data_IF_535241835422
#
_entry.id   IF_535241835422
#
_cell.length_a   1.000
_cell.length_b   1.000
_cell.length_c   1.000
_cell.angle_alpha   90.00
_cell.angle_beta   90.00
_cell.angle_gamma   90.00
#
_symmetry.space_group_name_H-M   'P 1'
#
loop_
_entity.id
_entity.type
_entity.pdbx_description
1 polymer ?
2 water ?
#
# COMPACT_ATOMS: atom_id res chain seq x y z
N UNK A 20 -4.40 -32.10 -15.77
CA UNK A 20 -3.05 -31.46 -15.71
C UNK A 20 -2.87 -30.45 -16.83
N UNK A 21 -3.18 -29.18 -16.55
CA UNK A 21 -3.29 -28.16 -17.58
C UNK A 21 -2.07 -27.25 -17.70
N UNK A 24 4.60 -27.65 -14.10
CA UNK A 24 4.75 -27.46 -12.67
C UNK A 24 5.46 -26.14 -12.36
N UNK A 25 4.98 -25.47 -11.32
CA UNK A 25 5.49 -24.16 -10.95
C UNK A 25 6.02 -24.21 -9.51
N UNK A 26 6.64 -23.12 -9.08
CA UNK A 26 7.22 -23.02 -7.73
C UNK A 26 6.60 -21.84 -6.98
N UNK A 27 6.06 -22.11 -5.79
CA UNK A 27 5.49 -21.07 -4.94
C UNK A 27 6.15 -21.03 -3.58
N UNK A 28 6.31 -19.83 -3.04
CA UNK A 28 6.81 -19.62 -1.68
C UNK A 28 5.79 -18.85 -0.85
N UNK A 29 5.31 -19.47 0.24
CA UNK A 29 4.48 -18.74 1.19
C UNK A 29 5.32 -18.05 2.27
N UNK A 30 5.10 -16.74 2.45
CA UNK A 30 5.72 -16.00 3.52
C UNK A 30 4.58 -15.56 4.44
N UNK A 31 4.59 -16.07 5.66
CA UNK A 31 3.46 -15.84 6.53
C UNK A 31 3.84 -15.41 7.94
N UNK A 32 3.00 -14.53 8.47
CA UNK A 32 3.05 -14.12 9.87
C UNK A 32 2.14 -15.02 10.71
N UNK A 33 2.72 -15.88 11.56
CA UNK A 33 1.92 -16.85 12.32
C UNK A 33 1.03 -16.23 13.40
N UNK A 34 1.37 -15.01 13.85
CA UNK A 34 0.59 -14.31 14.86
C UNK A 34 -0.20 -13.14 14.27
N UNK A 35 -0.79 -13.35 13.09
CA UNK A 35 -1.44 -12.26 12.36
C UNK A 35 -2.96 -12.34 12.44
N UNK A 36 -3.60 -11.19 12.70
CA UNK A 36 -5.06 -11.11 12.89
C UNK A 36 -5.55 -12.16 13.88
N UNK A 37 -6.40 -13.06 13.39
CA UNK A 37 -6.98 -14.15 14.19
C UNK A 37 -6.01 -15.30 14.42
N UNK A 38 -4.92 -15.32 13.65
CA UNK A 38 -3.86 -16.34 13.76
C UNK A 38 -4.31 -17.74 13.32
N UNK A 39 -5.23 -17.81 12.36
CA UNK A 39 -5.74 -19.10 11.89
C UNK A 39 -4.86 -19.75 10.81
N UNK A 40 -4.01 -18.95 10.14
CA UNK A 40 -3.28 -19.42 8.95
C UNK A 40 -2.36 -20.60 9.19
N UNK A 41 -1.53 -20.54 10.23
CA UNK A 41 -0.64 -21.64 10.56
C UNK A 41 -1.39 -22.97 10.66
N UNK A 42 -2.56 -22.95 11.31
CA UNK A 42 -3.42 -24.12 11.40
C UNK A 42 -3.99 -24.59 10.04
N UNK A 43 -4.14 -23.65 9.12
CA UNK A 43 -4.71 -23.95 7.80
C UNK A 43 -3.67 -24.20 6.71
N UNK A 44 -2.39 -24.06 7.05
CA UNK A 44 -1.31 -24.18 6.09
C UNK A 44 -1.28 -25.54 5.38
N UNK A 45 -1.38 -26.66 6.14
CA UNK A 45 -1.29 -27.95 5.46
C UNK A 45 -2.31 -28.14 4.34
N UNK A 46 -3.49 -27.53 4.48
CA UNK A 46 -4.54 -27.62 3.48
C UNK A 46 -4.36 -26.62 2.37
N UNK A 47 -3.74 -25.49 2.68
CA UNK A 47 -3.32 -24.53 1.66
C UNK A 47 -2.24 -25.15 0.77
N UNK A 48 -1.33 -25.92 1.36
CA UNK A 48 -0.28 -26.61 0.60
C UNK A 48 -0.88 -27.69 -0.31
N UNK A 49 -1.85 -28.44 0.20
CA UNK A 49 -2.52 -29.47 -0.60
C UNK A 49 -3.15 -28.85 -1.85
N UNK A 50 -3.87 -27.76 -1.64
CA UNK A 50 -4.60 -27.08 -2.68
C UNK A 50 -3.64 -26.46 -3.70
N UNK A 51 -2.56 -25.86 -3.22
CA UNK A 51 -1.56 -25.30 -4.13
C UNK A 51 -0.85 -26.40 -4.91
N UNK A 52 -0.58 -27.52 -4.26
CA UNK A 52 0.09 -28.61 -4.92
C UNK A 52 -0.80 -29.23 -6.01
N UNK A 53 -2.09 -29.44 -5.69
CA UNK A 53 -3.05 -29.98 -6.66
C UNK A 53 -3.18 -29.13 -7.90
N UNK A 54 -3.02 -27.82 -7.74
CA UNK A 54 -3.03 -26.85 -8.84
C UNK A 54 -1.70 -26.76 -9.59
N UNK A 55 -0.65 -27.48 -9.13
CA UNK A 55 0.63 -27.57 -9.85
C UNK A 55 1.80 -26.75 -9.30
N UNK A 56 1.70 -26.31 -8.04
CA UNK A 56 2.72 -25.47 -7.46
C UNK A 56 3.49 -26.25 -6.41
N UNK A 57 4.77 -26.44 -6.66
CA UNK A 57 5.61 -26.99 -5.63
C UNK A 57 5.77 -25.86 -4.61
N UNK A 58 5.22 -26.09 -3.41
CA UNK A 58 5.05 -25.01 -2.43
C UNK A 58 5.87 -25.19 -1.16
N UNK A 59 6.55 -24.13 -0.77
CA UNK A 59 7.25 -24.11 0.51
C UNK A 59 6.82 -22.89 1.32
N UNK A 60 7.12 -22.88 2.62
CA UNK A 60 6.60 -21.82 3.48
C UNK A 60 7.67 -21.28 4.41
N UNK A 61 7.58 -19.98 4.70
CA UNK A 61 8.49 -19.34 5.62
C UNK A 61 7.70 -18.59 6.68
N UNK A 62 7.93 -18.93 7.95
CA UNK A 62 7.27 -18.22 9.06
C UNK A 62 8.15 -17.07 9.58
N UNK A 63 7.62 -15.85 9.52
CA UNK A 63 8.31 -14.68 10.09
C UNK A 63 8.37 -14.79 11.61
N UNK A 64 9.41 -14.21 12.21
CA UNK A 64 9.49 -14.13 13.68
C UNK A 64 9.43 -12.69 14.19
N UNK A 65 10.16 -11.78 13.53
CA UNK A 65 10.12 -10.35 13.87
C UNK A 65 9.93 -9.45 12.65
N UNK A 66 9.58 -8.19 12.90
CA UNK A 66 9.59 -7.13 11.88
C UNK A 66 10.86 -7.24 11.04
N UNK A 67 10.72 -7.10 9.73
CA UNK A 67 11.88 -7.23 8.82
C UNK A 67 12.19 -8.63 8.29
N UNK A 68 11.70 -9.67 8.96
CA UNK A 68 11.89 -11.05 8.49
C UNK A 68 11.32 -11.32 7.09
N UNK A 69 10.14 -10.76 6.82
CA UNK A 69 9.49 -10.97 5.53
C UNK A 69 10.26 -10.30 4.38
N UNK A 70 10.85 -9.13 4.64
CA UNK A 70 11.67 -8.43 3.65
C UNK A 70 12.89 -9.25 3.29
N UNK A 71 13.55 -9.78 4.31
CA UNK A 71 14.81 -10.51 4.15
C UNK A 71 14.56 -11.79 3.38
N UNK A 72 13.44 -12.47 3.70
CA UNK A 72 13.08 -13.72 3.04
C UNK A 72 12.74 -13.49 1.57
N UNK A 73 12.01 -12.40 1.28
CA UNK A 73 11.65 -12.02 -0.08
C UNK A 73 12.90 -11.70 -0.90
N UNK A 74 13.87 -11.04 -0.25
CA UNK A 74 15.20 -10.84 -0.83
C UNK A 74 15.90 -12.15 -1.21
N UNK A 75 15.95 -13.12 -0.29
CA UNK A 75 16.50 -14.47 -0.60
C UNK A 75 15.74 -15.15 -1.75
N UNK A 76 14.40 -15.08 -1.70
CA UNK A 76 13.53 -15.75 -2.65
C UNK A 76 13.77 -15.28 -4.09
N UNK A 78 16.43 -15.01 -5.62
CA UNK A 78 17.46 -15.83 -6.23
C UNK A 78 17.04 -17.28 -6.38
N UNK A 79 15.79 -17.59 -6.06
CA UNK A 79 15.37 -18.98 -6.01
C UNK A 79 14.31 -19.39 -7.03
N UNK A 80 14.12 -18.57 -8.06
CA UNK A 80 13.28 -18.97 -9.21
C UNK A 80 11.86 -19.40 -8.82
N UNK A 81 11.15 -18.50 -8.14
CA UNK A 81 9.75 -18.74 -7.82
C UNK A 81 8.88 -18.03 -8.82
N UNK A 82 7.79 -18.68 -9.19
CA UNK A 82 6.74 -18.11 -10.04
C UNK A 82 5.82 -17.19 -9.22
N UNK A 83 5.55 -17.58 -7.97
CA UNK A 83 4.69 -16.78 -7.10
C UNK A 83 5.22 -16.67 -5.68
N UNK A 84 5.08 -15.47 -5.13
CA UNK A 84 5.32 -15.20 -3.72
C UNK A 84 3.99 -14.95 -3.07
N UNK A 85 3.66 -15.74 -2.04
CA UNK A 85 2.39 -15.56 -1.35
C UNK A 85 2.62 -14.97 0.04
N UNK A 86 2.09 -13.76 0.22
CA UNK A 86 2.19 -13.04 1.45
C UNK A 86 0.89 -13.24 2.24
N UNK A 87 1.00 -13.94 3.36
CA UNK A 87 -0.12 -14.19 4.27
C UNK A 87 0.04 -13.40 5.57
N UNK A 88 -0.64 -12.26 5.65
CA UNK A 88 -0.55 -11.40 6.82
C UNK A 88 -1.21 -10.07 6.57
N UNK A 89 -0.95 -9.11 7.44
CA UNK A 89 -1.51 -7.79 7.26
C UNK A 89 -0.76 -6.96 6.23
N UNK A 90 -1.11 -5.68 6.17
CA UNK A 90 -0.45 -4.74 5.28
C UNK A 90 1.05 -4.63 5.55
N UNK A 91 1.46 -4.99 6.77
CA UNK A 91 2.87 -4.96 7.17
C UNK A 91 3.72 -6.04 6.52
N UNK A 92 3.24 -7.29 6.56
CA UNK A 92 3.86 -8.40 5.85
C UNK A 92 3.94 -8.09 4.35
N UNK A 93 2.83 -7.63 3.78
CA UNK A 93 2.72 -7.20 2.39
C UNK A 93 3.74 -6.15 1.97
N UNK A 94 3.83 -5.07 2.76
CA UNK A 94 4.79 -3.98 2.56
C UNK A 94 6.22 -4.49 2.61
N UNK A 95 6.50 -5.38 3.55
CA UNK A 95 7.82 -5.98 3.69
C UNK A 95 8.22 -6.85 2.49
N UNK A 96 7.27 -7.65 2.01
CA UNK A 96 7.50 -8.51 0.85
C UNK A 96 7.82 -7.66 -0.38
N UNK A 97 7.02 -6.62 -0.60
CA UNK A 97 7.20 -5.67 -1.71
C UNK A 97 8.55 -4.93 -1.64
N UNK A 98 9.00 -4.62 -0.41
CA UNK A 98 10.28 -3.98 -0.18
C UNK A 98 11.42 -4.89 -0.60
N UNK A 99 11.24 -6.19 -0.41
CA UNK A 99 12.26 -7.16 -0.78
C UNK A 99 12.36 -7.46 -2.26
N UNK A 100 11.29 -7.25 -3.02
CA UNK A 100 11.27 -7.57 -4.46
C UNK A 100 11.23 -6.33 -5.38
N UNK A 101 10.85 -5.17 -4.82
CA UNK A 101 10.70 -3.95 -5.62
C UNK A 101 11.95 -3.64 -6.41
N UNK A 102 11.75 -3.26 -7.68
CA UNK A 102 12.81 -2.82 -8.62
C UNK A 102 13.87 -3.87 -8.95
N UNK A 103 13.53 -5.14 -8.74
CA UNK A 103 14.41 -6.23 -9.08
C UNK A 103 13.93 -6.94 -10.34
N UNK A 104 14.86 -7.34 -11.22
CA UNK A 104 14.46 -8.07 -12.44
C UNK A 104 13.87 -9.44 -12.11
N UNK A 105 12.90 -9.90 -12.91
CA UNK A 105 12.26 -11.22 -12.73
C UNK A 105 11.51 -11.39 -11.40
N UNK A 106 10.73 -10.37 -11.04
CA UNK A 106 9.88 -10.44 -9.86
C UNK A 106 8.81 -11.52 -10.02
N UNK A 107 8.63 -12.36 -8.98
CA UNK A 107 7.53 -13.31 -9.03
C UNK A 107 6.24 -12.52 -8.96
N UNK A 108 5.11 -13.14 -9.32
CA UNK A 108 3.83 -12.50 -9.10
C UNK A 108 3.49 -12.59 -7.62
N UNK A 109 2.68 -11.63 -7.16
CA UNK A 109 2.34 -11.56 -5.75
C UNK A 109 0.97 -12.16 -5.51
N UNK A 110 0.88 -13.03 -4.51
CA UNK A 110 -0.39 -13.56 -4.05
C UNK A 110 -0.69 -13.01 -2.68
N UNK A 111 -1.92 -12.54 -2.49
CA UNK A 111 -2.29 -11.91 -1.23
C UNK A 111 -3.26 -12.78 -0.48
N UNK A 112 -2.86 -13.20 0.72
CA UNK A 112 -3.80 -13.80 1.67
C UNK A 112 -3.96 -12.86 2.88
N UNK A 113 -5.10 -12.18 2.99
CA UNK A 113 -5.33 -11.13 3.99
C UNK A 113 -5.54 -11.68 5.40
N UNK A 115 -4.58 -10.09 8.27
CA UNK A 115 -4.51 -9.01 9.24
C UNK A 115 -5.87 -8.60 9.77
N UNK A 116 -5.87 -7.85 10.88
CA UNK A 116 -7.07 -7.24 11.44
C UNK A 116 -7.64 -6.25 10.43
N UNK A 117 -6.75 -5.46 9.84
CA UNK A 117 -7.11 -4.62 8.71
C UNK A 117 -6.24 -5.01 7.52
N UNK A 118 -6.83 -4.96 6.33
CA UNK A 118 -6.13 -5.32 5.11
C UNK A 118 -6.51 -4.36 4.03
N UNK A 119 -5.93 -3.16 4.08
CA UNK A 119 -6.35 -2.07 3.19
C UNK A 119 -5.99 -2.33 1.73
N UNK A 120 -4.82 -2.91 1.50
CA UNK A 120 -4.41 -3.29 0.16
C UNK A 120 -5.33 -4.36 -0.43
N UNK A 121 -5.61 -5.40 0.35
CA UNK A 121 -6.54 -6.46 -0.04
C UNK A 121 -7.90 -5.92 -0.46
N UNK A 122 -8.54 -5.15 0.41
CA UNK A 122 -9.83 -4.51 0.15
C UNK A 122 -9.81 -3.62 -1.09
N UNK A 123 -8.67 -2.98 -1.33
CA UNK A 123 -8.44 -2.20 -2.55
C UNK A 123 -8.49 -3.05 -3.84
N UNK A 124 -8.14 -4.34 -3.73
CA UNK A 124 -8.15 -5.24 -4.90
C UNK A 124 -9.24 -6.32 -4.82
N UNK A 125 -10.11 -6.21 -3.83
CA UNK A 125 -11.22 -7.13 -3.63
C UNK A 125 -10.77 -8.57 -3.37
N UNK A 126 -9.66 -8.73 -2.66
CA UNK A 126 -9.23 -10.06 -2.26
C UNK A 126 -10.19 -10.54 -1.17
N UNK A 127 -10.75 -11.75 -1.33
CA UNK A 127 -11.60 -12.33 -0.29
C UNK A 127 -10.84 -12.45 1.03
N UNK A 128 -11.54 -12.25 2.14
CA UNK A 128 -10.93 -12.35 3.47
C UNK A 128 -10.96 -13.80 3.96
N UNK A 129 -11.35 -14.67 3.05
CA UNK A 129 -11.41 -16.10 3.25
C UNK A 129 -10.14 -16.73 2.65
N UNK A 130 -9.44 -17.55 3.43
CA UNK A 130 -8.18 -18.18 2.99
C UNK A 130 -8.32 -18.91 1.65
N UNK A 132 -10.73 -18.80 -0.45
CA UNK A 132 -11.17 -17.82 -1.44
C UNK A 132 -10.00 -17.02 -2.00
N UNK A 133 -9.08 -16.61 -1.14
CA UNK A 133 -7.87 -15.90 -1.58
C UNK A 133 -6.97 -16.82 -2.39
N UNK A 134 -6.91 -18.08 -1.98
CA UNK A 134 -6.18 -19.10 -2.72
C UNK A 134 -6.84 -19.41 -4.08
N UNK A 135 -8.17 -19.34 -4.13
CA UNK A 135 -8.87 -19.52 -5.40
C UNK A 135 -8.47 -18.45 -6.41
N UNK A 136 -8.29 -17.23 -5.92
CA UNK A 136 -7.86 -16.11 -6.76
C UNK A 136 -6.44 -16.32 -7.34
N UNK A 137 -5.53 -16.80 -6.50
CA UNK A 137 -4.16 -17.11 -6.92
C UNK A 137 -4.14 -18.25 -7.95
N UNK A 138 -4.73 -19.39 -7.58
CA UNK A 138 -4.80 -20.56 -8.46
C UNK A 138 -5.40 -20.25 -9.86
N UNK A 139 -6.43 -19.41 -9.91
CA UNK A 139 -7.06 -19.01 -11.17
C UNK A 139 -6.16 -18.18 -12.09
N UNK A 140 -5.17 -17.50 -11.51
CA UNK A 140 -4.05 -16.97 -12.28
C UNK A 140 -4.22 -15.66 -13.00
N UNK A 141 -5.34 -14.97 -12.76
CA UNK A 141 -5.53 -13.62 -13.30
C UNK A 141 -4.88 -12.60 -12.38
N UNK A 142 -4.13 -11.67 -12.97
CA UNK A 142 -3.37 -10.69 -12.21
C UNK A 142 -3.40 -9.28 -12.80
N UNK A 143 -3.23 -8.29 -11.92
CA UNK A 143 -3.18 -6.86 -12.27
C UNK A 143 -1.86 -6.22 -11.86
N UNK A 144 -1.47 -5.17 -12.57
CA UNK A 144 -0.32 -4.39 -12.15
C UNK A 144 -0.75 -3.12 -11.42
N UNK A 145 -0.20 -2.94 -10.22
CA UNK A 145 -0.52 -1.78 -9.40
C UNK A 145 0.72 -0.93 -9.21
N UNK A 146 0.53 0.38 -9.07
CA UNK A 146 1.61 1.30 -8.74
C UNK A 146 2.04 0.99 -7.31
N UNK A 147 3.32 1.21 -7.05
CA UNK A 147 3.80 1.30 -5.68
C UNK A 147 4.54 2.62 -5.55
N UNK A 148 4.85 3.00 -4.32
CA UNK A 148 5.58 4.22 -4.07
C UNK A 148 6.99 3.92 -3.58
N UNK A 149 7.93 4.72 -4.08
CA UNK A 149 9.27 4.74 -3.50
C UNK A 149 9.42 5.99 -2.63
N UNK A 151 12.51 7.81 -0.57
CA UNK A 151 13.95 7.75 -0.42
C UNK A 151 14.40 6.39 -0.93
N UNK A 152 14.90 5.52 -0.07
CA UNK A 152 15.36 4.20 -0.50
C UNK A 152 14.46 3.00 -0.12
N UNK A 153 13.26 3.29 0.40
CA UNK A 153 12.29 2.25 0.77
C UNK A 153 11.03 2.31 -0.11
N UNK A 154 10.10 1.37 0.13
CA UNK A 154 8.87 1.29 -0.68
C UNK A 154 7.60 1.21 0.15
N UNK A 155 6.49 1.62 -0.46
CA UNK A 155 5.18 1.50 0.18
C UNK A 155 4.04 1.27 -0.84
N UNK A 156 2.91 0.78 -0.33
CA UNK A 156 1.81 0.30 -1.17
C UNK A 156 0.46 1.00 -0.94
N UNK A 157 0.28 1.60 0.24
CA UNK A 157 -0.99 2.23 0.59
C UNK A 157 -0.91 3.77 0.70
N UNK A 158 -0.18 4.26 1.68
CA UNK A 158 -0.13 5.69 1.93
C UNK A 158 1.06 6.16 2.78
N UNK A 159 1.43 7.42 2.55
CA UNK A 159 2.35 8.13 3.43
C UNK A 159 1.70 9.43 3.89
N UNK A 160 1.91 9.78 5.15
CA UNK A 160 1.35 11.00 5.73
C UNK A 160 2.38 11.69 6.63
N UNK A 161 2.29 13.01 6.75
CA UNK A 161 3.23 13.76 7.57
C UNK A 161 2.63 14.97 8.25
N UNK A 162 3.08 15.21 9.47
CA UNK A 162 2.66 16.37 10.25
C UNK A 162 3.38 16.44 11.57
N UNK A 163 2.98 17.40 12.39
CA UNK A 163 3.56 17.63 13.71
C UNK A 163 2.43 17.70 14.74
N UNK A 164 2.49 16.83 15.75
CA UNK A 164 1.55 16.90 16.86
C UNK A 164 1.79 18.17 17.67
N UNK A 165 0.71 18.79 18.14
CA UNK A 165 0.81 20.03 18.92
C UNK A 165 1.58 19.78 20.23
N UNK A 166 2.45 20.73 20.57
CA UNK A 166 3.28 20.74 21.80
C UNK A 166 3.34 19.41 22.59
N UNK A 189 -7.99 11.69 8.62
CA UNK A 189 -8.38 13.06 8.98
C UNK A 189 -8.73 13.30 10.44
N UNK A 190 -9.12 12.25 11.17
CA UNK A 190 -9.50 12.35 12.59
C UNK A 190 -8.48 13.07 13.49
N UNK A 192 -6.56 15.68 12.56
CA UNK A 192 -6.37 17.06 12.12
C UNK A 192 -6.38 18.11 13.26
N UNK A 193 -7.36 18.04 14.18
CA UNK A 193 -7.35 18.93 15.36
C UNK A 193 -6.12 18.82 16.29
N UNK A 194 -5.29 17.78 16.14
CA UNK A 194 -4.05 17.62 16.91
C UNK A 194 -2.83 18.19 16.20
N UNK A 196 -0.23 20.79 14.29
CA UNK A 196 0.29 22.13 14.43
C UNK A 196 0.73 22.58 13.05
N UNK A 197 0.34 23.79 12.67
CA UNK A 197 0.82 24.38 11.42
C UNK A 197 2.34 24.36 11.39
N UNK A 198 2.88 23.94 10.26
CA UNK A 198 4.32 23.81 10.06
C UNK A 198 4.63 24.37 8.68
N UNK A 199 5.68 25.16 8.55
CA UNK A 199 6.11 25.60 7.21
C UNK A 199 6.78 24.44 6.49
N UNK A 200 6.36 24.24 5.23
CA UNK A 200 6.80 23.11 4.41
C UNK A 200 6.98 23.53 2.98
N UNK A 201 7.86 22.84 2.27
CA UNK A 201 7.79 22.89 0.82
C UNK A 201 7.60 21.51 0.21
N UNK A 202 6.68 21.46 -0.74
CA UNK A 202 6.36 20.26 -1.45
C UNK A 202 6.46 20.59 -2.94
N UNK A 203 7.50 20.02 -3.56
CA UNK A 203 7.67 20.07 -5.01
C UNK A 203 6.97 18.85 -5.57
N UNK A 204 5.94 19.06 -6.35
CA UNK A 204 5.22 17.96 -6.95
C UNK A 204 5.21 18.14 -8.44
N UNK A 205 5.98 17.28 -9.10
CA UNK A 205 6.26 17.39 -10.53
C UNK A 205 6.87 18.77 -10.82
N UNK A 206 6.25 19.56 -11.68
CA UNK A 206 6.79 20.89 -11.97
C UNK A 206 6.53 21.93 -10.90
N UNK A 207 5.52 21.70 -10.07
CA UNK A 207 4.95 22.75 -9.21
C UNK A 207 5.47 22.78 -7.78
N UNK A 208 5.22 23.89 -7.10
CA UNK A 208 5.75 24.11 -5.76
C UNK A 208 4.64 24.61 -4.85
N UNK A 209 4.45 23.91 -3.74
CA UNK A 209 3.69 24.45 -2.63
C UNK A 209 4.71 24.86 -1.60
N UNK A 210 4.54 26.08 -1.08
CA UNK A 210 5.44 26.58 -0.06
C UNK A 210 4.62 27.40 0.91
N UNK A 211 4.50 26.91 2.13
CA UNK A 211 3.64 27.55 3.10
C UNK A 211 3.39 26.66 4.27
N UNK A 212 2.60 27.13 5.22
CA UNK A 212 2.29 26.39 6.42
C UNK A 212 1.17 25.39 6.16
N UNK A 213 1.30 24.20 6.75
CA UNK A 213 0.40 23.10 6.48
C UNK A 213 0.18 22.32 7.76
N UNK A 214 -1.01 21.76 7.88
CA UNK A 214 -1.35 20.92 9.00
C UNK A 214 -1.04 19.45 8.71
N UNK A 215 -1.10 19.07 7.44
CA UNK A 215 -1.02 17.68 7.06
C UNK A 215 -0.75 17.53 5.57
N UNK A 216 0.05 16.54 5.20
CA UNK A 216 0.09 16.07 3.82
C UNK A 216 -0.15 14.56 3.76
N UNK A 217 -0.86 14.14 2.71
CA UNK A 217 -1.12 12.73 2.38
C UNK A 217 -0.60 12.41 0.97
N UNK A 218 0.12 11.31 0.84
CA UNK A 218 0.36 10.71 -0.47
C UNK A 218 -0.30 9.34 -0.48
N UNK A 219 -1.40 9.22 -1.23
CA UNK A 219 -2.13 7.97 -1.32
C UNK A 219 -1.87 7.19 -2.60
N UNK A 220 -1.69 5.87 -2.45
CA UNK A 220 -1.68 4.96 -3.59
C UNK A 220 -3.04 4.29 -3.72
N UNK A 221 -3.41 3.49 -2.70
CA UNK A 221 -4.76 2.95 -2.56
C UNK A 221 -5.56 3.91 -1.69
N UNK A 222 -6.89 3.82 -1.69
CA UNK A 222 -7.68 4.73 -0.83
C UNK A 222 -8.86 4.13 -0.07
N UNK A 223 -8.62 3.02 0.62
CA UNK A 223 -9.68 2.34 1.36
C UNK A 223 -9.31 1.98 2.80
N UNK A 229 -13.04 6.88 3.42
CA UNK A 229 -11.77 7.31 2.84
C UNK A 229 -11.96 7.60 1.34
N UNK A 230 -11.44 8.73 0.87
CA UNK A 230 -11.56 9.06 -0.55
C UNK A 230 -10.93 10.35 -1.08
N UNK A 231 -10.51 10.25 -2.33
CA UNK A 231 -10.66 11.29 -3.32
C UNK A 231 -11.74 10.67 -4.23
N UNK A 232 -12.45 11.48 -5.05
CA UNK A 232 -13.50 10.81 -5.83
C UNK A 232 -13.02 9.95 -7.00
N UNK A 233 -11.85 10.27 -7.56
CA UNK A 233 -11.44 9.71 -8.86
C UNK A 233 -10.06 9.03 -8.89
N UNK A 234 -9.65 8.44 -7.76
CA UNK A 234 -8.31 7.88 -7.63
C UNK A 234 -8.17 6.48 -8.25
N UNK A 235 -7.08 6.29 -8.98
CA UNK A 235 -6.75 5.02 -9.61
C UNK A 235 -5.53 4.36 -8.98
N UNK A 236 -5.55 3.03 -8.95
CA UNK A 236 -4.41 2.25 -8.49
C UNK A 236 -3.40 2.10 -9.61
N UNK A 237 -3.86 2.44 -10.82
CA UNK A 237 -3.25 2.08 -12.09
C UNK A 237 -2.48 3.19 -12.79
N UNK A 238 -2.72 4.44 -12.41
CA UNK A 238 -2.40 5.57 -13.28
C UNK A 238 -0.99 6.13 -13.18
N UNK A 239 -0.23 5.75 -12.16
CA UNK A 239 1.13 6.26 -12.00
C UNK A 239 1.16 7.59 -11.27
N UNK A 240 0.01 7.99 -10.74
CA UNK A 240 -0.11 9.20 -9.94
C UNK A 240 -0.41 8.90 -8.47
N UNK A 241 0.35 9.51 -7.57
CA UNK A 241 -0.06 9.60 -6.17
C UNK A 241 -1.26 10.52 -6.09
N UNK A 242 -2.13 10.23 -5.13
CA UNK A 242 -3.09 11.20 -4.63
C UNK A 242 -2.39 12.09 -3.59
N UNK A 243 -2.23 13.36 -3.92
CA UNK A 243 -1.59 14.31 -3.01
C UNK A 243 -2.60 15.23 -2.33
N UNK A 244 -2.75 15.07 -1.02
CA UNK A 244 -3.58 15.99 -0.23
C UNK A 244 -2.69 16.84 0.67
N UNK A 245 -2.92 18.15 0.66
CA UNK A 245 -2.27 19.06 1.59
C UNK A 245 -3.36 19.85 2.30
N UNK A 246 -3.43 19.73 3.62
CA UNK A 246 -4.29 20.60 4.40
C UNK A 246 -3.50 21.80 4.92
N UNK A 247 -3.86 22.98 4.44
CA UNK A 247 -3.20 24.20 4.86
C UNK A 247 -3.58 24.61 6.28
N UNK A 248 -2.71 25.40 6.88
CA UNK A 248 -2.96 26.04 8.17
C UNK A 248 -4.32 26.74 8.10
N UNK A 249 -5.18 26.47 9.06
CA UNK A 249 -6.52 27.08 9.06
C UNK A 249 -6.96 27.41 10.46
N UNK A 250 -7.85 28.40 10.60
CA UNK A 250 -8.36 28.79 11.93
C UNK A 250 -9.38 27.78 12.44
N UNK A 251 -9.91 28.00 13.64
CA UNK A 251 -10.88 27.07 14.24
C UNK A 251 -12.14 26.85 13.41
N UNK A 252 -12.62 27.89 12.74
CA UNK A 252 -13.82 27.77 11.92
C UNK A 252 -13.58 26.94 10.65
N UNK A 253 -12.47 27.19 9.96
CA UNK A 253 -12.12 26.42 8.78
C UNK A 253 -11.89 24.97 9.17
N UNK A 254 -11.39 24.76 10.38
CA UNK A 254 -11.22 23.43 10.94
C UNK A 254 -12.55 22.69 11.16
N UNK A 255 -13.47 23.33 11.86
CA UNK A 255 -14.82 22.79 11.99
C UNK A 255 -15.41 22.46 10.63
N UNK A 256 -15.26 23.38 9.69
CA UNK A 256 -15.82 23.23 8.34
C UNK A 256 -15.22 22.06 7.57
N UNK A 257 -13.89 21.99 7.56
CA UNK A 257 -13.16 20.90 6.92
C UNK A 257 -13.58 19.55 7.50
N UNK A 259 -16.54 18.86 9.04
CA UNK A 259 -17.89 18.45 8.65
C UNK A 259 -18.04 18.04 7.17
N UNK A 260 -17.21 18.61 6.31
CA UNK A 260 -17.13 18.18 4.91
C UNK A 260 -16.49 16.80 4.79
N UNK A 261 -15.38 16.60 5.50
CA UNK A 261 -14.75 15.28 5.60
C UNK A 261 -15.77 14.20 5.94
N UNK A 262 -16.62 14.49 6.92
CA UNK A 262 -17.55 13.50 7.47
C UNK A 262 -18.55 12.96 6.44
N UNK A 263 -18.63 13.61 5.29
CA UNK A 263 -19.48 13.16 4.20
C UNK A 263 -18.78 13.18 2.83
N UNK A 264 -17.49 12.82 2.83
CA UNK A 264 -16.69 12.71 1.61
C UNK A 264 -16.58 13.96 0.74
N UNK A 265 -16.53 15.13 1.37
CA UNK A 265 -16.47 16.40 0.64
C UNK A 265 -15.30 17.32 1.01
N UNK A 266 -14.33 16.80 1.75
CA UNK A 266 -13.19 17.59 2.24
C UNK A 266 -12.49 18.34 1.11
N UNK A 267 -12.24 17.65 0.01
CA UNK A 267 -11.61 18.20 -1.19
C UNK A 267 -12.29 19.46 -1.74
N UNK A 268 -13.52 19.73 -1.31
CA UNK A 268 -14.26 20.92 -1.76
C UNK A 268 -13.85 22.20 -1.01
N UNK A 269 -13.21 22.05 0.15
CA UNK A 269 -12.71 23.20 0.93
C UNK A 269 -11.44 23.81 0.29
N UNK A 270 -11.37 25.15 0.18
CA UNK A 270 -10.22 25.81 -0.47
C UNK A 270 -8.85 25.56 0.21
N UNK A 271 -8.87 25.32 1.52
CA UNK A 271 -7.66 25.03 2.30
C UNK A 271 -7.22 23.57 2.15
N UNK A 272 -8.03 22.78 1.44
CA UNK A 272 -7.65 21.40 1.12
C UNK A 272 -7.21 21.33 -0.35
N UNK A 273 -5.93 21.05 -0.56
CA UNK A 273 -5.36 20.97 -1.89
C UNK A 273 -5.36 19.50 -2.35
N UNK A 274 -5.83 19.28 -3.57
CA UNK A 274 -5.77 17.96 -4.17
C UNK A 274 -5.11 18.03 -5.53
N UNK A 275 -3.99 17.34 -5.65
CA UNK A 275 -3.23 17.25 -6.89
C UNK A 275 -2.87 15.80 -7.15
N UNK A 276 -2.63 15.49 -8.43
CA UNK A 276 -2.06 14.20 -8.83
C UNK A 276 -0.63 14.46 -9.27
N UNK A 277 0.31 13.64 -8.79
CA UNK A 277 1.72 13.85 -9.11
C UNK A 277 2.51 12.55 -9.09
N UNK A 278 3.53 12.46 -9.96
CA UNK A 278 4.39 11.27 -10.08
C UNK A 278 5.59 11.35 -9.15
N UNK A 279 6.16 12.54 -9.02
CA UNK A 279 7.33 12.78 -8.19
C UNK A 279 7.06 13.93 -7.20
N UNK A 280 7.23 13.64 -5.92
CA UNK A 280 6.92 14.59 -4.88
C UNK A 280 8.09 14.67 -3.90
N UNK A 281 8.70 15.86 -3.78
CA UNK A 281 9.83 16.07 -2.87
C UNK A 281 9.49 17.00 -1.72
N UNK A 282 9.68 16.50 -0.51
CA UNK A 282 9.22 17.19 0.67
C UNK A 282 10.38 17.50 1.61
N UNK A 283 10.39 18.74 2.09
CA UNK A 283 11.39 19.24 3.04
C UNK A 283 10.79 20.35 3.92
N UNK A 284 11.34 20.48 5.13
CA UNK A 284 11.10 21.64 5.97
C UNK A 284 12.29 21.86 6.89
N UNK A 285 12.34 23.01 7.58
CA UNK A 285 13.42 23.29 8.54
C UNK A 285 13.07 22.80 9.94
N UNK A 286 11.77 22.60 10.18
CA UNK A 286 11.30 21.98 11.42
C UNK A 286 11.08 20.46 11.22
N UNK A 287 11.14 19.69 12.31
CA UNK A 287 11.10 18.23 12.17
C UNK A 287 9.69 17.62 12.16
N UNK A 288 9.45 16.76 11.16
CA UNK A 288 8.15 16.11 10.99
C UNK A 288 8.22 14.61 11.21
N UNK A 289 7.17 14.05 11.78
CA UNK A 289 6.99 12.60 11.82
C UNK A 289 6.35 12.14 10.50
N UNK A 290 6.77 10.96 10.03
CA UNK A 290 6.24 10.37 8.82
C UNK A 290 5.55 9.06 9.11
N UNK A 291 4.35 8.90 8.60
CA UNK A 291 3.68 7.63 8.68
C UNK A 291 3.70 6.99 7.31
N UNK A 292 4.20 5.76 7.25
CA UNK A 292 4.29 5.00 6.01
C UNK A 292 3.55 3.68 6.15
N UNK A 293 2.52 3.49 5.34
CA UNK A 293 1.68 2.29 5.41
C UNK A 293 1.24 1.91 6.83
N UNK A 294 0.79 2.91 7.59
CA UNK A 294 0.25 2.69 8.94
C UNK A 294 1.27 2.60 10.05
N UNK A 295 2.55 2.74 9.70
CA UNK A 295 3.61 2.63 10.69
C UNK A 295 4.52 3.83 10.59
N UNK A 296 5.19 4.12 11.70
CA UNK A 296 6.21 5.16 11.72
C UNK A 296 7.24 4.87 10.64
N UNK A 297 7.50 5.85 9.79
CA UNK A 297 8.42 5.69 8.67
C UNK A 297 9.48 6.77 8.62
N UNK A 298 10.00 7.12 9.79
CA UNK A 298 11.10 8.07 9.88
C UNK A 298 10.61 9.49 9.78
N UNK A 299 11.42 10.33 9.13
CA UNK A 299 11.16 11.77 9.07
C UNK A 299 11.71 12.40 7.79
N UNK A 300 11.50 13.70 7.65
CA UNK A 300 11.91 14.42 6.44
C UNK A 300 13.42 14.68 6.45
N UNK A 301 14.00 15.09 5.30
CA UNK A 301 13.36 15.25 3.98
C UNK A 301 12.91 13.90 3.39
N UNK A 302 11.95 13.94 2.47
CA UNK A 302 11.52 12.72 1.78
C UNK A 302 11.33 12.94 0.29
N UNK A 303 11.88 12.05 -0.51
CA UNK A 303 11.63 12.07 -1.95
C UNK A 303 10.78 10.86 -2.37
N UNK A 304 9.66 11.14 -3.01
CA UNK A 304 8.71 10.12 -3.38
C UNK A 304 8.59 10.00 -4.89
N UNK A 305 8.61 8.76 -5.38
CA UNK A 305 8.34 8.47 -6.79
C UNK A 305 7.27 7.37 -6.87
N UNK A 306 6.31 7.57 -7.75
CA UNK A 306 5.33 6.53 -8.06
C UNK A 306 5.88 5.62 -9.15
N UNK A 307 6.04 4.34 -8.82
CA UNK A 307 6.50 3.37 -9.81
C UNK A 307 5.26 2.77 -10.48
N UNK A 308 4.93 3.31 -11.66
CA UNK A 308 3.68 2.96 -12.33
C UNK A 308 3.59 1.48 -12.65
N UNK A 309 2.45 0.90 -12.31
CA UNK A 309 2.13 -0.50 -12.60
C UNK A 309 3.33 -1.43 -12.40
N UNK A 310 3.88 -1.36 -11.20
CA UNK A 310 5.17 -1.96 -10.91
C UNK A 310 5.02 -3.41 -10.49
N UNK A 311 3.97 -3.71 -9.74
CA UNK A 311 3.82 -5.01 -9.10
C UNK A 311 2.60 -5.75 -9.65
N UNK A 312 2.83 -6.99 -10.09
CA UNK A 312 1.83 -7.87 -10.67
C UNK A 312 1.25 -8.70 -9.54
N UNK A 313 -0.06 -8.62 -9.35
CA UNK A 313 -0.70 -9.22 -8.19
C UNK A 313 -2.00 -9.94 -8.57
N UNK A 314 -2.14 -11.19 -8.14
CA UNK A 314 -3.34 -11.97 -8.42
C UNK A 314 -4.58 -11.27 -7.86
N UNK A 315 -5.58 -11.11 -8.74
CA UNK A 315 -6.83 -10.41 -8.44
C UNK A 315 -8.02 -11.16 -9.05
N UNK A 316 -9.24 -11.00 -8.47
CA UNK A 316 -10.44 -11.65 -9.00
C UNK A 316 -10.79 -11.25 -10.45
N UNK A 317 -10.95 -12.24 -11.32
CA UNK A 317 -11.47 -11.98 -12.66
C UNK A 317 -13.00 -11.86 -12.60
N UNK A 318 -13.55 -12.21 -11.43
CA UNK A 318 -14.98 -12.22 -11.18
C UNK A 318 -15.61 -10.84 -11.06
N UNK A 319 -14.87 -9.88 -10.50
CA UNK A 319 -15.47 -8.59 -10.11
C UNK A 319 -14.74 -7.35 -10.70
N UNK A 320 -15.53 -6.33 -11.01
CA UNK A 320 -15.03 -5.11 -11.66
C UNK A 320 -14.43 -4.17 -10.62
N UNK A 321 -13.20 -3.73 -10.87
CA UNK A 321 -12.53 -2.77 -9.99
C UNK A 321 -12.69 -1.34 -10.53
N UNK A 322 -13.41 -0.52 -9.78
CA UNK A 322 -13.63 0.89 -10.14
C UNK A 322 -12.36 1.73 -10.11
N UNK A 323 -11.36 1.28 -9.34
CA UNK A 323 -10.10 2.00 -9.18
C UNK A 323 -9.02 1.57 -10.17
N UNK A 324 -9.40 0.79 -11.18
CA UNK A 324 -8.45 0.38 -12.20
C UNK A 324 -8.81 0.91 -13.58
N UNK A 325 -7.83 1.50 -14.25
CA UNK A 325 -7.94 1.85 -15.67
C UNK A 325 -7.98 0.55 -16.48
N UNK A 326 -7.10 -0.37 -16.13
CA UNK A 326 -6.89 -1.59 -16.88
C UNK A 326 -7.55 -2.77 -16.16
N UNK A 327 -8.68 -3.23 -16.70
CA UNK A 327 -9.33 -4.46 -16.22
C UNK A 327 -9.21 -5.62 -17.22
N UNK A 328 -8.12 -5.62 -17.99
CA UNK A 328 -7.81 -6.70 -18.94
C UNK A 328 -7.72 -8.10 -18.30
N UNK A 329 -7.73 -8.14 -16.97
CA UNK A 329 -7.77 -9.39 -16.23
C UNK A 329 -9.23 -9.81 -15.96
#
# INVERSE_FOLDING_TARGET
XGSSHHHHHHHSSGLVPRGSHXXRKRARIIYNPTSGKEQFKRELPDALIKLEKAGYETSAYATEKIGDATLEAERAXHENYDVLIAAGGDGTLNEVVNGIAEKPNRPKLGVIPXGTVNDFGRALHIPNDIXGALDVIIEGHSTKVDIGKXNNRYFINLAAGGQLTQVSYETPSKLKSIVGPFAYYIKGFEXLPQXKAVDLRIEYDGNVFQGEALLFFLGLTNSXAGFEKLVPDAKLDDGYFTLIIVEKSNLAELGHIXTLASRGEHTKHPKVIYEKAKAINISSFTDLQLNVDGEYGGKLPANFLNLERHIDVFAPNDIVNEELINNDHVDDNLIEE
#
